data_IF_614636114676
#
_entry.id   IF_614636114676
#
_cell.length_a   1.000
_cell.length_b   1.000
_cell.length_c   1.000
_cell.angle_alpha   90.00
_cell.angle_beta   90.00
_cell.angle_gamma   90.00
#
_symmetry.space_group_name_H-M   'P 1'
#
loop_
_entity.id
_entity.type
_entity.pdbx_description
1 polymer ?
#
# COMPACT_ATOMS: atom_id res chain seq x y z
N UNK A 1 -15.99 10.25 -0.17
CA UNK A 1 -16.28 11.24 0.45
C UNK A 1 -15.06 10.02 1.75
N UNK A 2 -14.06 10.58 2.75
CA UNK A 2 -13.03 9.86 3.41
C UNK A 2 -14.08 8.64 4.30
N UNK A 3 -12.99 7.47 4.63
CA UNK A 3 -13.78 6.77 6.02
C UNK A 3 -14.37 7.66 6.60
N UNK A 4 -15.14 7.15 7.51
CA UNK A 4 -16.10 7.54 8.56
C UNK A 4 -14.89 7.43 9.72
N UNK A 5 -13.93 6.68 9.89
CA UNK A 5 -13.08 6.36 11.46
C UNK A 5 -11.85 6.09 10.59
N UNK A 6 -10.65 6.50 11.67
CA UNK A 6 -9.50 6.24 10.90
C UNK A 6 -9.32 4.43 10.85
N UNK A 7 -8.69 4.23 9.28
CA UNK A 7 -9.05 2.60 9.21
C UNK A 7 -7.94 2.05 8.44
N UNK A 8 -7.33 0.41 8.64
CA UNK A 8 -6.29 -0.05 8.49
C UNK A 8 -6.67 -1.39 8.27
N UNK A 9 -6.36 -2.05 7.06
CA UNK A 9 -6.78 -3.18 6.42
C UNK A 9 -5.30 -3.94 6.17
N UNK A 10 -5.17 -4.85 7.15
CA UNK A 10 -4.00 -5.55 6.98
C UNK A 10 -4.31 -7.24 6.69
N UNK A 11 -4.12 -7.27 5.43
CA UNK A 11 -4.48 -8.81 4.76
C UNK A 11 -2.64 -9.42 4.85
N UNK A 12 -3.31 -10.85 3.83
CA UNK A 12 -2.35 -11.67 3.37
C UNK A 12 -2.83 -12.45 1.79
N UNK A 13 -3.81 -11.55 1.19
CA UNK A 13 -4.15 -11.80 0.18
C UNK A 13 -4.41 -10.56 -0.55
N UNK A 14 -5.00 -10.40 -1.90
CA UNK A 14 -5.66 -9.20 -2.47
C UNK A 14 -5.82 -9.20 -3.98
N UNK A 15 -4.46 -10.21 -4.41
CA UNK A 15 -4.65 -10.34 -5.78
C UNK A 15 -5.31 -11.99 -6.59
N UNK A 16 -4.85 -12.45 -7.81
CA UNK A 16 -5.67 -13.30 -8.34
C UNK A 16 -4.99 -13.05 -9.84
N UNK A 17 -5.10 -14.70 -10.57
CA UNK A 17 -4.96 -14.38 -11.82
C UNK A 17 -5.80 -14.31 -12.58
N UNK A 18 -5.48 -12.89 -13.59
CA UNK A 18 -6.06 -12.51 -14.31
C UNK A 18 -6.83 -13.39 -15.44
N UNK A 19 -8.00 -12.98 -15.82
CA UNK A 19 -8.82 -13.66 -17.00
C UNK A 19 -8.01 -13.21 -18.40
N UNK A 20 -7.38 -12.00 -18.96
CA UNK A 20 -7.00 -11.34 -20.19
C UNK A 20 -6.06 -10.52 -19.34
N UNK A 21 -5.54 -10.47 -18.54
CA UNK A 21 -4.10 -10.04 -17.86
C UNK A 21 -3.67 -10.39 -17.22
N UNK A 22 -2.36 -10.29 -16.43
CA UNK A 22 -1.30 -11.38 -15.98
C UNK A 22 -2.09 -11.59 -14.64
N UNK A 23 -2.74 -10.54 -14.11
CA UNK A 23 -3.27 -10.13 -12.46
C UNK A 23 -4.29 -8.96 -12.74
N UNK A 24 -5.22 -9.58 -11.19
CA UNK A 24 -6.47 -8.58 -11.37
C UNK A 24 -6.47 -8.46 -9.26
N UNK A 25 -6.89 -7.72 -9.37
CA UNK A 25 -7.43 -7.35 -8.23
C UNK A 25 -8.67 -8.37 -7.94
N UNK A 26 -8.28 -8.61 -6.13
CA UNK A 26 -9.39 -9.80 -5.42
C UNK A 26 -9.93 -9.43 -4.39
N UNK A 27 -10.90 -9.99 -3.88
CA UNK A 27 -11.67 -9.06 -2.92
C UNK A 27 -11.36 -8.39 -1.59
N UNK A 28 -9.84 -8.44 -1.06
CA UNK A 28 -9.65 -7.80 -0.42
C UNK A 28 -8.83 -5.98 -0.53
N UNK A 29 -8.80 -6.31 -1.81
CA UNK A 29 -8.53 -4.97 -2.76
C UNK A 29 -9.79 -4.01 -2.73
N UNK A 30 -10.54 -4.92 -2.77
CA UNK A 30 -11.81 -4.36 -3.25
C UNK A 30 -12.75 -3.80 -2.07
N UNK A 31 -12.30 -4.88 -0.72
CA UNK A 31 -12.96 -4.40 0.15
C UNK A 31 -11.97 -3.47 1.06
N UNK A 32 -10.77 -2.92 0.55
CA UNK A 32 -9.67 -1.92 0.90
C UNK A 32 -11.09 -0.13 0.38
N UNK A 33 -11.18 -0.74 -0.60
CA UNK A 33 -12.05 0.45 -1.32
C UNK A 33 -13.60 0.41 -0.87
N UNK A 34 -13.94 -0.39 -0.38
CA UNK A 34 -15.77 -0.66 -0.18
C UNK A 34 -15.46 0.25 1.35
N UNK A 35 -14.30 0.21 2.69
CA UNK A 35 -14.24 0.64 3.47
C UNK A 35 -14.13 2.04 3.48
N UNK A 36 -13.09 2.58 2.17
CA UNK A 36 -13.38 4.04 2.17
C UNK A 36 -14.39 4.62 1.56
N UNK A 37 -15.62 3.93 1.55
CA UNK A 37 -16.61 4.68 1.35
C UNK A 37 -17.16 5.90 0.19
N UNK A 38 -16.14 5.26 -0.71
CA UNK A 38 -16.08 6.00 -2.28
C UNK A 38 -17.20 5.97 -2.76
N UNK A 39 -17.71 7.37 -3.42
CA UNK A 39 -19.52 7.06 -4.22
C UNK A 39 -18.76 8.52 -5.25
N UNK A 40 -19.30 8.75 -6.48
CA UNK A 40 -19.19 9.60 -7.57
C UNK A 40 -17.98 9.39 -8.33
N UNK A 41 -17.07 9.10 -7.53
CA UNK A 41 -16.11 8.69 -8.77
C UNK A 41 -15.22 7.65 -9.23
N UNK A 42 -14.41 7.13 -9.52
CA UNK A 42 -13.67 5.98 -9.42
C UNK A 42 -12.40 5.70 -8.41
N UNK A 43 -12.65 4.68 -7.51
CA UNK A 43 -11.87 4.38 -6.31
C UNK A 43 -10.38 4.87 -6.73
N UNK A 44 -9.94 5.98 -6.20
CA UNK A 44 -8.01 6.29 -6.04
C UNK A 44 -7.32 5.75 -4.64
N UNK A 45 -6.50 5.13 -5.89
CA UNK A 45 -5.49 3.92 -5.01
C UNK A 45 -4.09 4.58 -5.38
N UNK A 46 -3.34 5.17 -4.58
CA UNK A 46 -2.20 5.33 -4.15
C UNK A 46 -1.49 3.49 -4.02
N UNK A 47 -0.98 2.56 -4.95
CA UNK A 47 0.19 1.44 -4.71
C UNK A 47 1.90 1.90 -4.37
N UNK A 48 2.05 1.44 -3.01
CA UNK A 48 3.21 1.50 -2.41
C UNK A 48 3.86 0.31 -2.61
N UNK A 49 4.74 0.76 -3.33
CA UNK A 49 5.74 -0.59 -4.06
C UNK A 49 7.11 -0.88 -3.39
N UNK A 50 7.38 -0.17 -2.65
CA UNK A 50 9.21 -0.31 -1.66
C UNK A 50 9.35 -1.54 -1.15
N UNK A 51 8.07 -2.17 -0.91
CA UNK A 51 9.18 -3.71 0.40
C UNK A 51 9.72 -4.18 -0.74
N UNK A 52 9.48 -4.03 -2.21
CA UNK A 52 10.23 -4.89 -3.23
C UNK A 52 10.79 -4.24 -3.75
N UNK A 53 11.16 -2.76 -3.70
CA UNK A 53 12.06 -1.85 -4.25
C UNK A 53 11.76 -1.20 -5.38
N UNK A 54 10.17 -1.10 -5.62
CA UNK A 54 9.57 -0.49 -6.72
C UNK A 54 9.75 -0.81 -8.15
N UNK A 55 9.79 -2.68 -8.05
CA UNK A 55 9.46 -2.77 -9.51
C UNK A 55 8.90 -2.56 -10.54
N UNK A 56 9.11 -1.97 -11.55
CA UNK A 56 8.33 -1.06 -12.77
C UNK A 56 7.65 -2.55 -12.93
N UNK A 57 7.94 -3.63 -13.48
CA UNK A 57 6.87 -4.71 -14.22
C UNK A 57 5.74 -4.74 -12.90
N UNK A 58 6.26 -4.93 -12.36
CA UNK A 58 5.01 -5.38 -10.95
C UNK A 58 3.79 -3.40 -10.89
N UNK A 59 4.15 -3.03 -11.12
CA UNK A 59 3.52 -1.50 -11.29
C UNK A 59 2.76 -1.39 -12.32
N UNK A 60 3.76 -2.10 -13.55
CA UNK A 60 2.08 -2.43 -14.99
C UNK A 60 1.97 -3.30 -14.76
N UNK A 61 2.18 -4.27 -14.43
CA UNK A 61 0.77 -5.52 -13.73
C UNK A 61 -0.34 -4.93 -12.95
N UNK A 62 -0.18 -3.79 -12.06
CA UNK A 62 -1.17 -3.46 -10.93
C UNK A 62 -1.64 -1.94 -11.94
N UNK A 63 -1.25 -1.71 -12.65
CA UNK A 63 -1.96 -1.05 -13.71
C UNK A 63 -3.21 -0.99 -14.67
N UNK A 64 -2.96 -2.80 -15.47
CA UNK A 64 -3.80 -3.65 -15.64
C UNK A 64 -4.94 -3.68 -15.00
N UNK A 65 -4.52 -4.44 -13.55
CA UNK A 65 -5.36 -4.48 -12.96
C UNK A 65 -6.41 -3.39 -12.43
N UNK A 66 -5.67 -2.68 -12.60
CA UNK A 66 -6.79 -1.00 -11.89
C UNK A 66 -7.66 -1.10 -12.88
N UNK A 67 -6.99 -0.98 -13.98
CA UNK A 67 -8.13 -0.52 -15.19
C UNK A 67 -9.08 -1.62 -15.13
N UNK A 68 -9.09 -2.96 -15.20
CA UNK A 68 -9.70 -3.74 -15.51
C UNK A 68 -10.99 -3.64 -14.04
N UNK A 69 -10.27 -2.83 -13.00
CA UNK A 69 -11.10 -2.95 -11.72
C UNK A 69 -12.34 -1.97 -11.62
N UNK A 70 -11.68 -0.69 -13.19
CA UNK A 70 -11.95 1.05 -12.87
C UNK A 70 -11.79 2.02 -11.61
N UNK A 71 -10.34 1.45 -11.40
CA UNK A 71 -9.88 2.34 -10.19
C UNK A 71 -8.72 2.98 -11.48
N UNK A 72 -8.85 4.10 -10.14
CA UNK A 72 -7.64 5.22 -10.16
C UNK A 72 -6.15 5.33 -9.97
N UNK A 73 -5.79 4.43 -10.60
CA UNK A 73 -4.28 3.82 -9.79
C UNK A 73 -3.30 4.68 -9.92
N UNK A 74 -2.87 5.40 -9.01
CA UNK A 74 -1.30 6.04 -8.98
C UNK A 74 -0.41 4.79 -8.17
N UNK A 75 1.25 5.65 -8.06
CA UNK A 75 2.34 4.90 -7.15
C UNK A 75 2.92 6.21 -6.79
N UNK A 76 3.49 5.64 -5.66
CA UNK A 76 4.45 6.05 -4.51
C UNK A 76 5.30 5.61 -4.82
N UNK A 77 6.72 5.92 -6.03
CA UNK A 77 7.99 5.25 -6.01
C UNK A 77 8.99 6.04 -4.88
N UNK A 78 9.71 5.59 -4.99
CA UNK A 78 11.19 5.88 -4.23
C UNK A 78 12.51 5.82 -4.53
N UNK A 79 12.63 4.75 -5.26
CA UNK A 79 13.67 4.20 -6.22
C UNK A 79 13.72 4.74 -7.02
N UNK A 80 14.48 5.42 -8.16
CA UNK A 80 16.08 6.05 -6.96
C UNK A 80 15.44 7.42 -6.50
N UNK A 81 14.33 8.00 -6.72
CA UNK A 81 14.08 8.83 -5.66
C UNK A 81 12.42 9.16 -5.43
N UNK A 82 12.02 9.55 -4.76
CA UNK A 82 10.28 10.46 -4.80
C UNK A 82 9.96 10.57 -6.40
N UNK A 83 8.85 10.05 -6.92
CA UNK A 83 8.58 10.29 -8.54
C UNK A 83 7.35 11.30 -8.21
N UNK A 84 7.12 11.76 -6.82
CA UNK A 84 6.06 12.92 -6.65
C UNK A 84 6.69 13.94 -5.84
N UNK A 85 6.40 15.35 -6.06
CA UNK A 85 7.39 16.74 -5.29
C UNK A 85 6.50 16.71 -4.32
N UNK A 86 5.14 16.62 -3.90
CA UNK A 86 4.57 16.42 -2.70
C UNK A 86 3.56 14.98 -2.12
N UNK A 87 4.39 14.39 -1.27
CA UNK A 87 4.26 13.00 -0.72
C UNK A 87 2.96 13.12 -0.06
N UNK A 88 3.20 13.94 0.90
CA UNK A 88 1.58 14.07 1.65
C UNK A 88 0.95 14.40 0.96
N UNK A 89 0.74 15.69 0.09
CA UNK A 89 -0.23 16.02 -0.37
C UNK A 89 -1.16 14.79 -1.41
N UNK A 90 -0.25 14.07 -1.95
CA UNK A 90 -0.48 12.86 -3.12
C UNK A 90 -0.97 12.01 -2.55
N UNK A 91 -0.53 11.71 -1.15
CA UNK A 91 -1.14 10.15 -0.16
C UNK A 91 -2.67 10.67 0.10
N UNK A 92 -2.63 11.93 0.90
CA UNK A 92 -4.39 12.89 1.32
C UNK A 92 -5.20 12.57 0.55
N UNK A 93 -4.84 13.00 -0.72
CA UNK A 93 -5.64 12.96 -2.02
C UNK A 93 -6.43 11.34 -2.66
N UNK A 94 -5.80 10.49 -2.18
CA UNK A 94 -6.29 9.08 -2.00
C UNK A 94 -7.48 8.44 -1.58
N UNK A 95 -8.50 7.59 -1.87
CA UNK A 95 -9.11 6.80 -0.99
C UNK A 95 -8.25 5.85 -0.22
N UNK A 96 -7.45 5.19 -1.07
CA UNK A 96 -6.94 3.70 -0.26
C UNK A 96 -5.59 3.89 -0.59
N UNK A 97 -4.58 3.35 0.28
CA UNK A 97 -2.93 3.22 -0.02
C UNK A 97 -3.00 2.12 0.60
N UNK A 98 -2.34 1.31 -0.72
CA UNK A 98 -2.19 -0.26 -0.25
C UNK A 98 -0.51 -0.48 -0.64
N UNK A 99 0.21 -1.07 0.32
CA UNK A 99 1.42 -1.49 0.20
C UNK A 99 1.65 -2.89 0.21
N UNK A 100 2.68 -2.74 -0.98
CA UNK A 100 2.68 -4.24 -1.28
C UNK A 100 3.76 -5.19 -0.48
N UNK A 101 3.85 -6.44 -0.41
CA UNK A 101 4.30 -7.47 -0.38
C UNK A 101 5.95 -7.29 -0.53
N UNK A 102 7.08 -8.11 0.20
CA UNK A 102 8.20 -7.88 -0.36
C UNK A 102 9.02 -7.91 1.37
N UNK A 103 10.34 -7.31 1.47
CA UNK A 103 11.31 -6.72 2.67
C UNK A 103 10.33 -5.86 3.83
N UNK A 104 9.74 -6.34 4.98
CA UNK A 104 9.52 -5.04 5.87
C UNK A 104 10.38 -4.34 6.48
N UNK A 105 11.76 -5.10 6.72
CA UNK A 105 12.63 -4.39 6.89
C UNK A 105 13.15 -3.37 6.19
N UNK A 106 13.33 -3.48 4.92
CA UNK A 106 13.87 -2.78 3.99
C UNK A 106 12.79 -1.71 3.74
N UNK A 107 11.52 -2.07 3.71
CA UNK A 107 10.20 -0.71 3.27
C UNK A 107 10.49 0.74 4.67
N UNK A 108 10.69 -0.16 5.73
CA UNK A 108 10.72 0.62 7.15
C UNK A 108 11.91 1.17 7.14
N UNK A 109 13.25 0.87 6.63
CA UNK A 109 14.53 1.67 6.40
C UNK A 109 14.43 2.65 5.54
N UNK A 110 13.63 2.39 4.33
CA UNK A 110 13.04 3.21 3.18
C UNK A 110 12.44 4.84 3.80
N UNK A 111 11.37 3.92 4.46
CA UNK A 111 10.31 5.06 4.78
C UNK A 111 11.08 5.88 5.95
N UNK A 112 11.77 5.51 6.91
CA UNK A 112 12.41 6.11 8.12
C UNK A 112 12.90 7.16 7.12
N UNK A 113 14.21 6.86 6.23
CA UNK A 113 15.10 7.78 5.40
C UNK A 113 14.44 8.95 4.86
N UNK A 114 13.01 9.29 4.65
CA UNK A 114 11.96 9.68 3.79
C UNK A 114 11.02 10.41 4.65
N UNK A 115 11.10 10.22 6.33
CA UNK A 115 10.35 10.53 6.97
C UNK A 115 8.75 10.23 6.87
N UNK A 116 8.54 8.90 6.07
CA UNK A 116 7.27 8.90 5.96
C UNK A 116 6.19 8.24 6.91
N UNK A 117 6.64 8.30 8.12
CA UNK A 117 5.79 7.70 9.76
C UNK A 117 4.92 8.88 9.85
N UNK A 118 4.97 9.91 9.80
CA UNK A 118 3.86 11.47 10.04
C UNK A 118 3.05 11.47 9.03
N UNK A 119 3.72 11.06 7.84
CA UNK A 119 2.45 11.53 6.94
C UNK A 119 1.62 10.38 6.61
N UNK A 120 2.07 9.02 6.57
CA UNK A 120 1.11 8.24 6.60
C UNK A 120 0.40 8.29 7.89
N UNK A 121 0.41 8.36 9.56
CA UNK A 121 -0.40 8.96 10.24
C UNK A 121 -1.70 10.19 10.05
N UNK A 122 -0.94 11.24 9.45
CA UNK A 122 -1.79 12.05 9.00
C UNK A 122 -2.79 11.70 7.70
N UNK A 123 -2.78 10.60 7.33
CA UNK A 123 -3.25 10.25 5.96
C UNK A 123 -4.53 9.53 7.08
N UNK A 124 -3.85 8.67 7.58
CA UNK A 124 -4.58 7.83 8.26
C UNK A 124 -5.95 8.47 9.06
N UNK A 125 -6.02 9.38 9.62
CA UNK A 125 -6.43 10.11 10.65
C UNK A 125 -7.22 11.24 9.91
N UNK A 126 -6.85 10.96 8.25
CA UNK A 126 -7.71 12.32 7.79
C UNK A 126 -8.77 11.19 6.76
N UNK A 127 -8.88 9.99 7.35
CA UNK A 127 -9.72 9.19 6.90
C UNK A 127 -9.29 8.19 5.63
N UNK A 128 -8.40 8.25 5.51
CA UNK A 128 -7.10 7.56 3.74
C UNK A 128 -7.51 6.19 4.13
N UNK A 129 -7.91 5.18 3.38
CA UNK A 129 -7.80 3.84 4.25
C UNK A 129 -6.48 3.28 4.07
N UNK A 130 -5.60 2.76 5.16
CA UNK A 130 -4.35 2.29 4.89
C UNK A 130 -4.53 0.69 5.00
N UNK A 131 -3.54 0.14 3.35
CA UNK A 131 -3.73 -1.22 3.63
C UNK A 131 -2.70 -2.02 3.32
N UNK A 132 -2.29 -3.05 3.04
CA UNK A 132 -1.22 -3.86 2.61
C UNK A 132 -1.43 -5.26 2.70
N UNK A 133 -0.74 -6.01 2.35
CA UNK A 133 -0.78 -7.02 1.84
C UNK A 133 0.92 -7.91 2.64
N UNK A 134 1.73 -8.67 3.07
CA UNK A 134 2.48 -9.88 3.73
C UNK A 134 3.33 -8.39 4.55
N UNK A 135 4.63 -8.05 3.52
CA UNK A 135 5.42 -7.32 4.20
C UNK A 135 4.44 -5.54 4.66
N UNK A 136 3.37 -5.15 3.78
CA UNK A 136 2.68 -4.15 3.54
C UNK A 136 1.55 -4.22 4.58
N UNK A 137 1.05 -5.50 5.13
CA UNK A 137 0.34 -5.66 6.20
C UNK A 137 1.16 -5.48 7.82
N UNK A 138 2.24 -6.00 7.45
CA UNK A 138 3.44 -5.84 9.38
C UNK A 138 3.54 -4.69 9.35
N UNK A 139 3.93 -3.53 8.11
CA UNK A 139 4.49 -2.32 8.30
C UNK A 139 3.75 -1.47 9.53
N UNK A 140 1.99 -1.68 9.38
CA UNK A 140 1.25 -0.67 10.08
C UNK A 140 1.14 -1.12 12.04
N UNK A 141 1.94 -2.23 12.37
CA UNK A 141 1.74 -2.73 13.39
C UNK A 141 3.00 -2.32 14.44
N UNK A 142 3.43 -2.51 15.70
CA UNK A 142 4.65 -2.44 16.18
C UNK A 142 5.63 -3.16 15.79
N UNK A 143 5.15 -4.16 14.65
CA UNK A 143 6.05 -5.29 14.54
C UNK A 143 5.76 -6.47 13.92
N UNK A 144 6.15 -7.66 14.21
CA UNK A 144 5.99 -8.89 13.36
C UNK A 144 6.93 -9.71 13.01
N UNK A 145 6.57 -11.07 12.87
CA UNK A 145 7.40 -11.61 12.86
C UNK A 145 7.59 -12.03 10.89
N UNK A 146 8.83 -12.10 10.47
CA UNK A 146 9.32 -12.01 8.90
C UNK A 146 10.54 -12.52 8.80
N UNK A 147 10.53 -13.33 7.51
CA UNK A 147 11.63 -13.22 6.96
C UNK A 147 12.49 -12.38 6.26
N UNK A 148 12.32 -11.48 6.38
CA UNK A 148 12.78 -10.02 5.60
C UNK A 148 14.55 -10.15 5.95
N UNK A 149 14.99 -10.92 6.55
CA UNK A 149 16.31 -11.00 7.25
C UNK A 149 16.97 -12.72 6.46
N UNK A 150 16.23 -13.79 6.07
CA UNK A 150 16.67 -14.76 5.98
C UNK A 150 15.86 -15.72 5.64
N UNK A 151 16.01 -17.20 5.51
CA UNK A 151 14.91 -18.53 5.93
C UNK A 151 14.12 -18.31 7.55
N UNK A 152 15.05 -18.25 8.24
CA UNK A 152 14.86 -18.04 9.88
C UNK A 152 13.71 -16.95 10.02
N UNK A 153 13.21 -17.01 11.00
CA UNK A 153 11.74 -15.88 10.54
C UNK A 153 12.40 -15.33 12.19
N UNK A 154 12.06 -13.87 11.86
CA UNK A 154 12.59 -12.97 13.15
C UNK A 154 11.87 -11.81 13.36
N UNK A 155 12.01 -11.38 14.75
CA UNK A 155 10.92 -10.33 14.95
C UNK A 155 11.51 -8.72 14.13
N UNK A 156 10.81 -8.15 13.33
CA UNK A 156 11.15 -6.91 13.31
C UNK A 156 9.63 -5.77 14.37
N UNK A 157 10.71 -4.95 14.95
CA UNK A 157 10.30 -4.30 16.06
C UNK A 157 9.97 -2.52 15.85
N UNK A 158 9.95 -2.15 14.59
CA UNK A 158 10.02 -0.68 14.42
C UNK A 158 8.98 -0.38 13.29
N UNK A 159 8.23 -1.32 13.51
CA UNK A 159 6.89 -1.17 12.26
C UNK A 159 6.18 0.60 12.84
N UNK A 160 4.73 0.59 12.46
CA UNK A 160 4.20 2.28 12.58
C UNK A 160 3.64 2.38 14.17
N UNK A 161 3.19 1.62 14.13
CA UNK A 161 2.85 1.66 15.85
C UNK A 161 1.41 2.10 15.46
#
# INVERSE_FOLDING_TARGET
MPADHPTILATSGGYRFGTRTRMEFNHLVHHAVELAGVSGHAPRVCLVGTASGDQRWFAAEMDEAARVAGFDLTHLHLFPMPNVEDIEGHLMAQDVVWVNGGSVANLLAVWDVHDLRPVFRRAWEAGVVLSGVSAGSICWYDGGCTDSYGPDLRAVTNGLG
#
